data_IF_180733772435
#
_entry.id   IF_180733772435
#
_cell.length_a   1.000
_cell.length_b   1.000
_cell.length_c   1.000
_cell.angle_alpha   90.00
_cell.angle_beta   90.00
_cell.angle_gamma   90.00
#
_symmetry.space_group_name_H-M   'P 1'
#
loop_
_entity.id
_entity.type
_entity.pdbx_description
1 polymer ?
#
# COMPACT_ATOMS: atom_id res chain seq x y z
N UNK A 1 -5.04 -23.75 -11.42
CA UNK A 1 -4.14 -23.78 -10.40
C UNK A 1 -4.08 -22.42 -9.93
N UNK A 2 -3.80 -22.26 -9.10
CA UNK A 2 -4.17 -21.01 -7.76
C UNK A 2 -2.46 -20.61 -7.87
N UNK A 3 -2.29 -19.70 -9.23
CA UNK A 3 -0.52 -19.23 -9.21
C UNK A 3 -1.10 -17.95 -8.24
N UNK A 4 -0.57 -18.24 -6.86
CA UNK A 4 -0.32 -17.72 -5.87
C UNK A 4 0.84 -16.46 -5.94
N UNK A 5 0.76 -15.20 -6.01
CA UNK A 5 1.55 -14.14 -6.21
C UNK A 5 2.58 -14.62 -5.72
N UNK A 6 4.47 -14.29 -6.16
CA UNK A 6 5.21 -14.25 -4.83
C UNK A 6 5.53 -13.74 -4.02
N UNK A 7 6.05 -13.75 -2.86
CA UNK A 7 5.90 -12.71 -2.13
C UNK A 7 7.02 -11.64 -1.94
N UNK A 8 7.21 -10.67 -1.77
CA UNK A 8 8.44 -10.11 -1.66
C UNK A 8 9.44 -10.50 -1.15
N UNK A 9 9.60 -11.12 -0.49
CA UNK A 9 10.67 -11.98 0.16
C UNK A 9 11.24 -12.96 -0.89
N UNK A 10 10.47 -13.52 -1.73
CA UNK A 10 10.62 -14.44 -2.62
C UNK A 10 11.36 -13.42 -3.92
N UNK A 11 10.92 -12.44 -4.49
CA UNK A 11 11.38 -11.86 -5.50
C UNK A 11 12.80 -11.09 -4.97
N UNK A 12 12.77 -10.71 -3.68
CA UNK A 12 13.98 -10.29 -3.13
C UNK A 12 14.84 -11.43 -2.85
N UNK A 13 14.61 -13.07 -2.75
CA UNK A 13 15.46 -13.81 -2.93
C UNK A 13 16.51 -14.26 -4.54
N UNK A 14 15.61 -14.26 -5.11
CA UNK A 14 15.83 -14.56 -7.07
C UNK A 14 16.75 -13.28 -7.13
N UNK A 15 16.71 -12.42 -7.13
CA UNK A 15 17.10 -11.09 -7.14
C UNK A 15 18.67 -11.40 -6.64
N UNK A 16 18.37 -11.45 -5.15
CA UNK A 16 20.20 -11.91 -4.82
C UNK A 16 20.95 -12.77 -5.54
N UNK A 17 20.33 -14.15 -5.51
CA UNK A 17 20.40 -15.59 -6.35
C UNK A 17 20.98 -14.79 -7.96
N UNK A 18 20.54 -14.13 -8.35
CA UNK A 18 20.85 -13.85 -9.62
C UNK A 18 22.05 -12.84 -9.79
N UNK A 19 22.67 -12.71 -8.67
CA UNK A 19 23.87 -11.68 -8.27
C UNK A 19 23.89 -10.05 -8.60
N UNK A 20 21.97 -10.38 -9.39
CA UNK A 20 22.00 -8.49 -10.10
C UNK A 20 21.55 -7.24 -8.89
N UNK A 21 22.53 -6.25 -8.66
CA UNK A 21 22.24 -5.10 -8.28
C UNK A 21 20.79 -4.16 -8.30
N UNK A 22 19.52 -4.87 -7.80
CA UNK A 22 18.40 -3.80 -7.70
C UNK A 22 17.93 -3.08 -7.00
N UNK A 23 16.62 -2.13 -7.34
CA UNK A 23 16.08 -1.69 -6.26
C UNK A 23 14.67 -1.89 -6.47
N UNK A 24 13.74 -2.07 -5.58
CA UNK A 24 12.26 -1.78 -5.75
C UNK A 24 11.64 -0.35 -5.49
N UNK A 25 10.98 -0.25 -6.58
CA UNK A 25 10.41 1.50 -6.37
C UNK A 25 9.38 0.48 -5.78
N UNK A 26 8.83 1.38 -4.65
CA UNK A 26 7.76 1.96 -3.72
C UNK A 26 7.14 3.29 -4.14
N UNK A 27 5.44 3.25 -5.03
CA UNK A 27 4.89 3.98 -5.12
C UNK A 27 3.75 4.42 -4.26
N UNK A 28 4.12 5.96 -4.39
CA UNK A 28 3.02 6.94 -3.21
C UNK A 28 2.02 6.89 -4.36
N UNK A 29 0.73 6.37 -4.03
CA UNK A 29 -0.35 6.55 -4.49
C UNK A 29 -1.06 7.89 -4.14
N UNK A 30 -0.47 9.37 -4.35
CA UNK A 30 -0.55 10.41 -4.68
C UNK A 30 -1.95 10.48 -5.83
N UNK A 31 -2.44 10.12 -6.57
CA UNK A 31 -4.00 10.21 -7.46
C UNK A 31 -4.13 9.16 -8.20
N UNK A 32 -5.16 9.10 -9.26
CA UNK A 32 -5.55 7.93 -9.96
C UNK A 32 -4.22 7.92 -10.71
N UNK A 33 -3.79 8.95 -12.05
CA UNK A 33 -2.89 9.25 -12.87
C UNK A 33 -1.80 8.61 -12.14
N UNK A 34 -1.48 8.77 -11.29
CA UNK A 34 -0.18 8.33 -10.81
C UNK A 34 -0.06 6.68 -10.57
N UNK A 35 -1.47 6.16 -9.91
CA UNK A 35 -1.65 4.75 -9.71
C UNK A 35 -1.77 4.02 -11.36
N UNK A 36 -2.12 4.48 -12.08
CA UNK A 36 -1.91 3.84 -13.46
C UNK A 36 -1.25 3.88 -14.20
N UNK A 37 -0.09 5.35 -14.22
CA UNK A 37 0.93 5.72 -14.87
C UNK A 37 2.09 4.33 -14.29
N UNK A 38 1.95 3.97 -13.11
CA UNK A 38 2.58 2.91 -12.44
C UNK A 38 2.50 1.58 -13.01
N UNK A 39 1.22 1.15 -13.19
CA UNK A 39 0.99 0.34 -13.68
C UNK A 39 1.37 -0.01 -15.39
N UNK A 40 1.33 1.31 -15.85
CA UNK A 40 1.73 0.97 -17.51
C UNK A 40 3.28 1.10 -17.39
N UNK A 41 4.04 1.71 -16.68
CA UNK A 41 5.02 1.46 -16.64
C UNK A 41 5.93 0.15 -16.08
N UNK A 42 5.26 -0.11 -15.09
CA UNK A 42 5.45 -2.04 -14.68
C UNK A 42 5.06 -3.30 -15.78
N UNK A 43 4.01 -2.71 -16.36
CA UNK A 43 4.04 -3.66 -17.58
C UNK A 43 4.91 -3.70 -18.82
N UNK A 44 5.51 -2.54 -18.96
CA UNK A 44 6.54 -2.54 -20.24
C UNK A 44 7.63 -2.36 -19.90
N UNK A 45 7.70 -2.81 -18.31
CA UNK A 45 9.46 -2.68 -18.24
C UNK A 45 9.24 -3.85 -17.23
N UNK A 46 8.28 -5.21 -17.18
CA UNK A 46 8.10 -6.06 -16.47
C UNK A 46 8.86 -6.21 -15.22
N UNK A 47 8.44 -5.38 -14.52
CA UNK A 47 8.99 -5.10 -12.79
C UNK A 47 7.52 -5.12 -12.01
N UNK A 48 7.30 -5.99 -10.83
CA UNK A 48 6.58 -5.35 -10.01
C UNK A 48 5.95 -4.13 -9.43
N UNK A 49 5.00 -3.87 -9.44
CA UNK A 49 3.86 -2.61 -8.91
C UNK A 49 3.90 -2.90 -7.65
N UNK A 50 4.82 -2.03 -6.50
CA UNK A 50 4.49 -1.83 -5.39
C UNK A 50 3.82 -0.60 -4.91
N UNK A 51 2.65 -0.68 -4.38
CA UNK A 51 2.18 0.63 -3.89
C UNK A 51 2.11 0.62 -2.02
N UNK A 52 2.88 2.15 -2.00
CA UNK A 52 2.69 2.58 -0.47
C UNK A 52 2.04 3.58 -0.32
N UNK A 53 1.03 3.58 0.86
CA UNK A 53 0.24 4.40 1.60
C UNK A 53 0.62 4.53 3.01
N UNK A 54 0.43 5.48 2.89
CA UNK A 54 0.14 6.33 5.06
C UNK A 54 -0.55 5.99 5.55
N UNK A 55 -0.61 6.21 6.67
CA UNK A 55 -2.38 6.02 7.23
C UNK A 55 -3.02 7.34 7.10
N UNK A 56 -2.32 8.26 6.62
CA UNK A 56 -2.95 9.50 6.89
C UNK A 56 -3.66 9.69 5.47
N UNK A 57 -3.01 8.82 4.40
CA UNK A 57 -3.47 8.64 2.95
C UNK A 57 -4.86 7.57 3.19
N UNK A 58 -4.20 6.47 3.52
CA UNK A 58 -5.58 5.50 3.64
C UNK A 58 -5.80 4.96 4.78
N UNK A 59 -6.92 5.18 5.77
CA UNK A 59 -7.00 4.36 6.83
C UNK A 59 -8.78 3.98 6.88
N UNK A 60 -8.81 3.03 7.83
CA UNK A 60 -10.25 2.83 8.22
C UNK A 60 -11.09 4.19 8.41
N UNK A 61 -12.54 3.56 7.78
CA UNK A 61 -13.42 4.73 8.21
C UNK A 61 -13.91 4.91 9.74
N UNK A 62 -13.89 4.00 10.46
CA UNK A 62 -13.80 4.01 12.22
C UNK A 62 -12.81 5.00 12.41
N UNK A 63 -11.91 5.34 12.27
CA UNK A 63 -10.56 5.49 12.39
C UNK A 63 -10.76 7.19 11.64
N UNK A 64 -11.43 7.70 11.18
CA UNK A 64 -11.77 9.14 10.41
C UNK A 64 -11.16 8.82 9.13
N UNK A 65 -11.04 7.99 8.19
CA UNK A 65 -10.61 7.55 7.05
C UNK A 65 -9.13 8.36 6.62
N UNK A 66 -8.69 8.12 5.23
CA UNK A 66 -7.46 8.75 4.78
C UNK A 66 -8.17 9.89 3.96
N UNK A 67 -7.02 10.51 3.71
CA UNK A 67 -7.69 11.84 3.07
C UNK A 67 -7.43 11.83 1.25
N UNK A 68 -6.84 10.79 0.99
CA UNK A 68 -6.58 10.34 -0.24
C UNK A 68 -7.69 10.10 -1.28
N UNK A 69 -8.18 11.02 -2.49
CA UNK A 69 -9.40 10.90 -3.38
C UNK A 69 -10.54 11.04 -2.63
N UNK A 70 -10.33 12.02 -1.68
CA UNK A 70 -12.02 12.47 -0.85
C UNK A 70 -12.25 11.70 0.24
N UNK A 71 -11.83 10.45 1.00
CA UNK A 71 -11.80 9.65 1.89
C UNK A 71 -11.98 8.28 1.30
N UNK A 72 -10.55 7.45 1.62
CA UNK A 72 -10.44 5.98 0.95
C UNK A 72 -9.78 5.47 2.45
N UNK A 73 -10.46 4.20 2.43
CA UNK A 73 -10.63 3.38 3.41
C UNK A 73 -9.41 2.22 2.71
N UNK A 74 -8.52 1.24 3.42
CA UNK A 74 -8.38 0.06 2.97
C UNK A 74 -8.68 -0.97 1.65
N UNK A 75 -10.29 -1.11 1.92
CA UNK A 75 -10.88 -1.63 1.24
C UNK A 75 -11.01 -1.17 -0.44
N UNK A 76 -11.63 0.21 0.08
CA UNK A 76 -11.62 0.94 -1.39
C UNK A 76 -10.25 1.08 -2.35
N UNK A 77 -9.08 1.22 -1.20
CA UNK A 77 -7.63 1.51 -1.81
C UNK A 77 -7.09 0.47 -3.15
N UNK A 78 -7.72 -0.89 -2.29
CA UNK A 78 -7.41 -2.14 -2.87
C UNK A 78 -8.07 -2.58 -4.13
N UNK A 79 -9.26 -2.14 -4.43
CA UNK A 79 -10.79 -2.19 -5.34
C UNK A 79 -10.09 -1.27 -6.20
N UNK A 80 -9.85 -0.04 -5.91
CA UNK A 80 -9.42 1.15 -7.19
C UNK A 80 -8.31 0.35 -7.27
N UNK A 81 -7.25 -0.17 -7.09
CA UNK A 81 -5.67 -0.37 -7.56
C UNK A 81 -6.27 -1.87 -8.32
N UNK A 82 -6.77 -2.60 -7.95
CA UNK A 82 -6.99 -4.08 -8.44
C UNK A 82 -8.25 -3.76 -9.77
N UNK A 83 -8.95 -2.48 -10.05
CA UNK A 83 -9.82 -1.44 -11.10
C UNK A 83 -8.90 -1.30 -12.13
N UNK A 84 -7.79 -0.62 -11.72
CA UNK A 84 -6.60 0.25 -12.79
C UNK A 84 -5.57 -1.08 -12.88
N UNK A 85 -5.33 -2.56 -12.65
CA UNK A 85 -4.41 -3.58 -12.80
C UNK A 85 -5.17 -3.97 -13.63
N UNK A 86 -6.81 -4.25 -13.97
CA UNK A 86 -7.20 -5.06 -14.99
C UNK A 86 -7.35 -4.22 -16.18
N UNK A 87 -7.87 -2.75 -15.78
CA UNK A 87 -7.83 -1.77 -16.96
C UNK A 87 -6.68 -1.60 -18.10
N UNK A 88 -5.39 -1.77 -17.26
CA UNK A 88 -4.18 -1.84 -18.13
C UNK A 88 -3.84 -3.06 -18.42
N UNK A 89 -4.46 -3.90 -18.53
CA UNK A 89 -3.70 -5.62 -18.56
C UNK A 89 -2.49 -6.06 -17.81
N UNK A 90 -2.49 -5.43 -16.45
CA UNK A 90 -0.96 -6.25 -15.77
C UNK A 90 -1.11 -7.36 -15.20
N UNK A 91 -0.67 -7.92 -15.47
CA UNK A 91 -0.55 -9.56 -14.90
C UNK A 91 0.78 -9.71 -13.98
N UNK A 92 1.37 -8.84 -13.33
CA UNK A 92 2.40 -9.17 -13.22
C UNK A 92 2.33 -8.71 -11.19
N UNK A 93 3.52 -8.95 -10.79
CA UNK A 93 2.64 -8.98 -8.71
C UNK A 93 2.62 -7.97 -8.60
N UNK A 94 1.38 -7.25 -7.40
CA UNK A 94 1.59 -6.15 -6.97
C UNK A 94 1.58 -6.45 -5.54
N UNK A 95 1.82 -5.32 -5.06
CA UNK A 95 2.46 -5.63 -3.35
C UNK A 95 1.55 -4.12 -2.94
N UNK A 96 0.83 -4.37 -2.24
CA UNK A 96 0.25 -3.43 -1.68
C UNK A 96 0.77 -3.10 0.17
N UNK A 97 1.44 -1.91 0.32
CA UNK A 97 1.86 -2.08 1.30
C UNK A 97 1.57 -0.76 2.15
N UNK A 98 1.99 -0.39 3.65
CA UNK A 98 1.84 0.49 4.82
C UNK A 98 2.63 1.13 4.62
N UNK A 99 2.82 2.32 4.82
CA UNK A 99 4.38 3.78 4.91
C UNK A 99 3.61 4.55 6.15
N UNK A 100 4.68 4.96 7.26
CA UNK A 100 4.17 5.41 8.18
C UNK A 100 2.89 4.88 9.08
N UNK A 101 2.68 3.65 9.36
CA UNK A 101 1.83 2.80 10.20
C UNK A 101 1.66 2.49 11.74
N UNK A 102 2.57 3.78 12.24
CA UNK A 102 2.64 3.38 13.45
C UNK A 102 1.47 4.25 14.64
N UNK A 103 1.81 4.32 15.91
CA UNK A 103 0.97 5.39 16.55
C UNK A 103 1.58 6.76 16.25
N UNK A 104 0.98 8.00 16.60
CA UNK A 104 0.69 9.04 16.85
C UNK A 104 0.65 9.45 15.25
N UNK A 105 0.23 8.67 14.39
CA UNK A 105 0.77 9.21 12.85
C UNK A 105 -0.39 10.72 12.58
N UNK A 106 -1.35 10.53 12.80
CA UNK A 106 -2.32 11.94 12.45
C UNK A 106 -2.06 12.71 13.24
N UNK A 107 -2.03 14.60 13.18
CA UNK A 107 -2.01 15.50 14.01
C UNK A 107 -2.54 15.48 15.08
N UNK A 108 -4.40 15.71 15.08
CA UNK A 108 -5.21 15.20 16.24
C UNK A 108 -4.73 14.45 16.94
N UNK A 109 -3.69 13.34 16.74
CA UNK A 109 -3.75 12.16 18.29
C UNK A 109 -2.19 13.01 18.93
N UNK A 110 -2.01 13.66 18.15
CA UNK A 110 -0.35 14.90 18.87
C UNK A 110 -1.02 15.92 19.44
N UNK A 111 -1.91 16.62 19.15
CA UNK A 111 -2.85 17.64 19.53
C UNK A 111 -3.45 17.43 20.67
N UNK A 112 -4.06 16.33 20.64
CA UNK A 112 -5.18 15.81 21.85
C UNK A 112 -4.45 14.87 22.62
N UNK A 113 -2.98 14.49 22.52
CA UNK A 113 -1.77 13.92 23.74
C UNK A 113 -2.20 12.57 23.95
N UNK A 114 -2.69 11.73 22.82
CA UNK A 114 -3.16 10.17 23.17
C UNK A 114 -2.20 9.61 23.46
N UNK A 115 -2.64 8.65 24.90
CA UNK A 115 -1.57 8.06 26.03
C UNK A 115 -1.26 7.02 24.73
N UNK A 116 -0.05 6.30 25.20
CA UNK A 116 0.69 5.36 24.86
C UNK A 116 -0.55 4.44 24.08
N UNK A 117 -1.25 4.03 24.87
CA UNK A 117 -2.33 2.64 25.17
C UNK A 117 -3.08 2.86 23.98
N UNK A 118 -3.65 4.29 23.52
CA UNK A 118 -4.60 4.48 23.06
C UNK A 118 -4.11 4.55 21.38
N UNK A 119 -3.02 5.60 21.31
CA UNK A 119 -1.85 5.68 20.26
C UNK A 119 -1.74 4.17 19.69
N UNK A 120 -1.45 3.01 20.46
CA UNK A 120 -1.01 1.22 20.08
C UNK A 120 -2.21 1.37 19.48
N UNK A 121 -3.19 1.19 20.32
CA UNK A 121 -4.46 0.79 19.52
C UNK A 121 -4.68 0.93 19.06
N UNK A 122 -4.76 2.25 18.75
CA UNK A 122 -5.16 2.61 16.91
C UNK A 122 -4.36 1.78 15.87
N UNK A 123 -3.48 2.02 15.79
CA UNK A 123 -2.12 1.70 14.86
C UNK A 123 -2.45 0.48 14.44
N UNK A 124 -2.70 -0.84 15.89
CA UNK A 124 -3.04 -2.52 15.31
C UNK A 124 -4.09 -2.64 14.78
N UNK A 125 -5.28 -1.61 15.11
CA UNK A 125 -6.30 -1.46 14.21
C UNK A 125 -6.06 -1.38 13.08
N UNK A 126 -5.57 -0.39 12.53
CA UNK A 126 -5.11 0.37 11.48
C UNK A 126 -4.84 -0.97 10.47
N UNK A 127 -4.00 -1.76 10.83
CA UNK A 127 -2.84 -2.53 10.46
C UNK A 127 -3.84 -3.74 10.41
N UNK A 128 -4.64 -4.55 11.14
CA UNK A 128 -5.35 -5.12 10.96
C UNK A 128 -6.25 -4.82 9.86
N UNK A 129 -7.21 -3.61 9.08
CA UNK A 129 -7.74 -3.35 8.22
C UNK A 129 -6.55 -3.37 7.04
N UNK A 130 -5.29 -3.11 7.02
CA UNK A 130 -4.31 -3.30 6.23
C UNK A 130 -4.41 -5.06 5.72
N UNK A 131 -4.22 -6.06 6.35
CA UNK A 131 -3.99 -7.21 6.35
C UNK A 131 -5.43 -7.66 5.93
N UNK A 132 -6.70 -7.34 6.38
CA UNK A 132 -7.94 -7.94 6.08
C UNK A 132 -8.51 -7.48 4.22
N UNK A 133 -7.70 -6.49 3.74
CA UNK A 133 -7.75 -6.22 2.59
C UNK A 133 -7.42 -6.78 1.51
#
# INVERSE_FOLDING_TARGET
MTDTQPTLKDLVGRLRESGRKCTLLGVGPVSEVVMRAAFEVCRRRACPAIFIASRNQVDLESLGHGYLMGGMDQQAFVRTLRRMQAEVGYEGPVYICRDHGGPWQRNMELDEEYPVERAMQIARESFRGDIEA
#
